data_IF_048029987295
#
_entry.id   IF_048029987295
#
_cell.length_a   1.000
_cell.length_b   1.000
_cell.length_c   1.000
_cell.angle_alpha   90.00
_cell.angle_beta   90.00
_cell.angle_gamma   90.00
#
_symmetry.space_group_name_H-M   'P 1'
#
loop_
_entity.id
_entity.type
_entity.pdbx_description
1 polymer ?
#
# COMPACT_ATOMS: atom_id res chain seq x y z
N UNK A 1 2.99 6.42 12.20
CA UNK A 1 1.63 5.27 12.27
C UNK A 1 0.92 5.78 11.17
N UNK A 2 0.64 4.94 10.22
CA UNK A 2 -0.51 5.29 9.05
C UNK A 2 -1.25 4.19 9.07
N UNK A 3 -2.60 4.67 9.51
CA UNK A 3 -3.97 4.21 9.76
C UNK A 3 -4.76 3.52 8.19
N UNK A 4 -4.38 4.39 7.43
CA UNK A 4 -5.40 4.76 6.25
C UNK A 4 -4.82 5.25 5.50
N UNK A 5 -4.41 4.62 3.96
CA UNK A 5 -4.04 5.57 2.84
C UNK A 5 -5.12 5.41 1.94
N UNK A 6 -4.85 6.71 0.48
CA UNK A 6 -5.97 6.69 -0.06
C UNK A 6 -5.06 7.41 -1.35
N UNK A 7 -4.82 6.74 -2.71
CA UNK A 7 -4.23 7.44 -3.80
C UNK A 7 -4.35 6.56 -5.23
N UNK A 8 -3.32 6.73 -5.39
CA UNK A 8 -3.44 6.04 -7.44
C UNK A 8 -2.20 5.18 -7.18
N UNK A 9 -2.85 3.67 -7.54
CA UNK A 9 -2.13 2.56 -7.23
C UNK A 9 -1.06 2.59 -8.34
N UNK A 10 0.48 2.64 -8.20
CA UNK A 10 1.32 2.64 -8.89
C UNK A 10 1.91 1.36 -9.29
N UNK A 11 2.01 0.61 -8.48
CA UNK A 11 2.59 -0.83 -9.13
C UNK A 11 1.71 -1.58 -7.62
N UNK A 12 1.64 -2.67 -8.15
CA UNK A 12 1.15 -4.09 -7.60
C UNK A 12 2.01 -5.33 -8.33
N UNK A 13 2.35 -5.86 -7.17
CA UNK A 13 2.82 -7.62 -7.02
C UNK A 13 1.95 -8.23 -5.99
N UNK A 14 1.57 -9.81 -5.80
CA UNK A 14 1.28 -10.57 -4.99
C UNK A 14 2.19 -10.47 -3.57
N UNK A 15 1.26 -10.00 -2.21
CA UNK A 15 2.59 -9.75 -1.45
C UNK A 15 2.75 -8.05 -1.57
N UNK A 16 2.74 -7.27 -2.09
CA UNK A 16 3.04 -5.57 -2.25
C UNK A 16 2.35 -4.61 -2.76
N UNK A 17 2.24 -3.62 -2.69
CA UNK A 17 1.31 -2.44 -3.77
C UNK A 17 2.23 -1.31 -3.18
N UNK A 18 2.49 -0.55 -4.03
CA UNK A 18 2.71 1.02 -4.14
C UNK A 18 1.87 1.58 -4.47
N UNK A 19 1.46 2.48 -3.56
CA UNK A 19 0.36 3.60 -3.61
C UNK A 19 0.87 5.00 -3.38
N UNK A 20 0.44 6.01 -4.80
CA UNK A 20 0.98 7.45 -4.93
C UNK A 20 -0.01 8.16 -3.78
N UNK A 21 0.65 8.91 -3.09
CA UNK A 21 -0.39 9.74 -2.05
C UNK A 21 0.25 11.29 -1.73
N UNK A 22 -0.24 12.53 -2.59
CA UNK A 22 0.59 13.45 -2.57
C UNK A 22 1.91 13.65 -3.20
N UNK A 23 2.28 13.04 -4.33
CA UNK A 23 3.40 13.03 -4.35
C UNK A 23 4.61 11.78 -3.75
N UNK A 24 4.08 11.35 -2.69
CA UNK A 24 4.80 10.23 -2.60
C UNK A 24 4.36 8.61 -2.49
N UNK A 25 4.88 8.09 -3.04
CA UNK A 25 5.01 6.29 -3.06
C UNK A 25 5.24 5.72 -1.98
N UNK A 26 3.74 4.93 -1.09
CA UNK A 26 4.13 4.55 -0.04
C UNK A 26 3.95 2.93 -0.50
N UNK A 27 4.46 2.04 0.05
CA UNK A 27 4.71 0.63 -0.19
C UNK A 27 4.18 -0.18 0.98
N UNK A 28 3.14 -0.70 0.93
CA UNK A 28 2.73 -1.63 1.89
C UNK A 28 2.65 -2.64 1.61
N UNK A 29 2.64 -3.88 2.54
CA UNK A 29 2.60 -5.29 2.69
C UNK A 29 0.90 -5.95 2.35
N UNK A 30 0.31 -6.38 1.80
CA UNK A 30 -0.90 -7.00 1.09
C UNK A 30 -1.23 -8.40 1.41
N UNK A 31 -2.16 -9.34 1.71
CA UNK A 31 -2.61 -10.77 1.26
C UNK A 31 -2.58 -10.49 -0.08
N UNK A 32 -2.73 -12.01 -0.48
CA UNK A 32 -3.53 -12.12 -2.31
C UNK A 32 -4.73 -12.22 -1.99
N UNK A 33 -5.53 -12.30 -0.91
CA UNK A 33 -7.24 -11.70 -1.08
C UNK A 33 -7.16 -10.28 -1.37
N UNK A 34 -6.46 -9.49 -0.73
CA UNK A 34 -6.15 -8.12 -1.24
C UNK A 34 -5.92 -7.56 -2.14
N UNK A 35 -4.92 -8.12 -3.25
CA UNK A 35 -4.21 -8.05 -4.28
C UNK A 35 -5.52 -8.55 -5.40
N UNK A 36 -6.46 -8.97 -5.41
CA UNK A 36 -6.92 -9.60 -6.31
C UNK A 36 -8.43 -8.33 -6.58
N UNK A 37 -8.71 -8.14 -5.14
CA UNK A 37 -10.01 -7.33 -4.56
C UNK A 37 -9.13 -5.75 -5.51
N UNK A 38 -7.82 -5.76 -5.17
CA UNK A 38 -7.59 -3.94 -5.89
C UNK A 38 -7.44 -4.03 -7.24
N UNK A 39 -8.10 -3.21 -7.74
CA UNK A 39 -7.67 -2.55 -9.22
C UNK A 39 -6.32 -2.36 -10.16
N UNK A 40 -6.77 -2.22 -11.54
CA UNK A 40 -5.78 -2.13 -12.19
C UNK A 40 -4.30 -0.91 -11.70
N UNK A 41 -3.47 -0.64 -11.87
CA UNK A 41 -2.46 0.52 -11.78
C UNK A 41 -2.77 1.58 -12.68
N UNK A 42 -2.98 2.49 -12.20
CA UNK A 42 -3.89 3.73 -12.11
C UNK A 42 -5.08 3.83 -11.33
N UNK A 43 -5.18 3.53 -10.88
CA UNK A 43 -6.83 3.31 -10.46
C UNK A 43 -6.86 3.99 -9.06
N UNK A 44 -7.75 4.75 -8.81
CA UNK A 44 -7.76 5.43 -7.49
C UNK A 44 -8.42 4.17 -6.13
N UNK A 45 -7.20 3.85 -5.14
CA UNK A 45 -7.34 2.92 -4.21
C UNK A 45 -7.82 3.61 -2.66
N UNK A 46 -7.87 2.18 -2.08
CA UNK A 46 -7.97 3.16 -0.43
C UNK A 46 -7.71 1.59 0.08
N UNK A 47 -6.73 1.88 1.13
CA UNK A 47 -6.19 0.66 2.10
C UNK A 47 -6.18 1.23 4.02
N UNK A 48 -6.78 0.41 4.56
CA UNK A 48 -6.46 0.36 6.11
C UNK A 48 -5.09 -0.63 5.66
N UNK A 49 -4.30 0.36 6.96
CA UNK A 49 -2.92 0.07 6.80
C UNK A 49 -3.07 -0.31 8.63
N UNK A 50 -2.58 -1.28 9.17
CA UNK A 50 -1.84 -1.56 10.43
C UNK A 50 -0.61 -1.31 10.16
N UNK A 51 0.04 -0.68 10.84
CA UNK A 51 1.61 0.38 10.97
C UNK A 51 2.79 -0.73 11.96
N UNK A 52 3.20 -1.79 11.42
CA UNK A 52 3.96 -2.43 12.64
C UNK A 52 5.21 -1.82 12.87
N UNK A 53 5.82 -0.79 13.67
CA UNK A 53 6.85 -0.53 13.98
C UNK A 53 7.70 -1.22 14.88
N UNK A 54 9.19 -1.87 14.70
CA UNK A 54 10.15 -2.45 15.45
C UNK A 54 11.17 -1.51 15.14
N UNK A 55 12.70 -2.12 16.46
CA UNK A 55 13.72 -1.28 16.03
C UNK A 55 14.34 -1.29 14.70
N UNK A 56 14.16 -2.35 13.69
CA UNK A 56 14.94 -2.44 12.67
C UNK A 56 14.38 -1.71 11.70
N UNK A 57 12.87 -1.34 12.08
CA UNK A 57 12.18 -0.85 10.52
C UNK A 57 12.31 0.03 9.78
N UNK A 58 13.09 1.14 10.02
CA UNK A 58 13.71 1.77 9.25
C UNK A 58 15.38 1.75 9.02
N UNK A 59 16.30 0.58 9.12
CA UNK A 59 17.59 0.90 9.01
C UNK A 59 17.78 1.26 7.34
#
# INVERSE_FOLDING_TARGET
>A
MIAYLKGTLIHKTPGQVVIETGGVGYAAAIPVSSYVKLGESGAVVELFIHTHLTDDCLA
#
